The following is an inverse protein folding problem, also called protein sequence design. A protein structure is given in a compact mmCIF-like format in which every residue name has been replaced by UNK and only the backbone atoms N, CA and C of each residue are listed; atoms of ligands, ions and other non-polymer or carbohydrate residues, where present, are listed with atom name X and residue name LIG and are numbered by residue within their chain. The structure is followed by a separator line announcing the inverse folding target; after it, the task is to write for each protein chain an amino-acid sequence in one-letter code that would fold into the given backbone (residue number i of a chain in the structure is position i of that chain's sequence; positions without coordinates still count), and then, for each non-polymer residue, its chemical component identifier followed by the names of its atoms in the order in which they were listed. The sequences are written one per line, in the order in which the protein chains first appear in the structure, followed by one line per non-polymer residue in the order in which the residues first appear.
data_IF_262336204374
#
_entry.id   IF_262336204374
#
_cell.length_a   1.000
_cell.length_b   1.000
_cell.length_c   1.000
_cell.angle_alpha   90.00
_cell.angle_beta   90.00
_cell.angle_gamma   90.00
#
_symmetry.space_group_name_H-M   'P 1'
#
loop_
_entity.id
_entity.type
_entity.pdbx_description
1 polymer ?
#
# COMPACT_ATOMS: atom_id res chain seq x y z
N UNK A 1 12.68 -1.44 21.89
CA UNK A 1 12.23 -0.73 20.88
C UNK A 1 11.33 -2.04 19.79
N UNK A 2 9.99 -2.00 20.63
CA UNK A 2 9.27 -3.36 19.94
C UNK A 2 8.49 -2.75 18.73
N UNK A 3 8.80 -3.30 17.33
CA UNK A 3 8.34 -3.79 16.31
C UNK A 3 7.34 -3.56 16.09
N UNK A 4 5.98 -2.90 16.10
CA UNK A 4 4.42 -3.20 16.10
C UNK A 4 4.27 -4.19 14.78
N UNK A 5 4.03 -4.99 15.48
CA UNK A 5 3.70 -6.16 14.57
C UNK A 5 2.50 -5.60 13.79
N UNK A 6 2.38 -5.78 12.40
CA UNK A 6 0.84 -5.83 11.76
C UNK A 6 -0.09 -6.42 12.70
N UNK A 7 -0.95 -5.85 12.64
CA UNK A 7 -2.88 -6.09 12.77
C UNK A 7 -2.79 -7.20 12.66
N UNK A 8 -3.96 -7.97 12.81
CA UNK A 8 -4.53 -9.13 12.09
C UNK A 8 -5.45 -8.83 10.82
N UNK A 9 -6.04 -7.47 11.61
CA UNK A 9 -6.45 -6.86 10.10
C UNK A 9 -5.31 -6.68 8.76
N UNK A 10 -3.97 -5.82 9.37
CA UNK A 10 -3.48 -5.52 8.04
C UNK A 10 -2.61 -6.74 7.48
N UNK A 11 -2.83 -7.98 8.38
CA UNK A 11 -2.03 -9.18 7.51
C UNK A 11 -3.29 -9.53 6.69
N UNK A 12 -4.52 -9.71 7.04
CA UNK A 12 -5.12 -10.45 5.94
C UNK A 12 -5.69 -9.08 4.77
N UNK A 13 -5.55 -7.78 5.03
CA UNK A 13 -5.30 -6.95 4.00
C UNK A 13 -3.99 -7.15 3.18
N UNK A 14 -2.41 -7.63 3.44
CA UNK A 14 -0.90 -8.05 3.08
C UNK A 14 -1.65 -9.55 2.07
N UNK A 15 -2.39 -10.28 2.69
CA UNK A 15 -2.90 -11.09 2.37
C UNK A 15 -3.32 -11.40 0.63
N UNK A 16 -4.69 -10.49 0.71
CA UNK A 16 -5.51 -10.28 -0.09
C UNK A 16 -4.45 -9.27 -1.19
N UNK A 17 -3.64 -8.48 -1.12
CA UNK A 17 -2.99 -7.88 -1.74
C UNK A 17 -1.97 -8.88 -2.24
N UNK A 18 -1.43 -9.90 -1.97
CA UNK A 18 -0.18 -10.57 -2.03
C UNK A 18 -1.55 -11.20 -3.38
N UNK A 19 -2.10 -12.12 -3.05
CA UNK A 19 -3.39 -12.89 -3.78
C UNK A 19 -3.39 -12.56 -4.98
N UNK A 20 -4.38 -11.35 -5.11
CA UNK A 20 -4.54 -10.57 -5.75
C UNK A 20 -3.60 -9.94 -6.83
N UNK A 21 -2.18 -9.89 -6.31
CA UNK A 21 -0.87 -9.43 -7.40
C UNK A 21 -0.23 -10.80 -7.70
N UNK A 22 -0.30 -11.42 -7.12
CA UNK A 22 0.06 -13.21 -7.79
C UNK A 22 -0.79 -13.25 -9.01
N UNK A 23 -2.15 -13.26 -8.28
CA UNK A 23 -3.04 -13.51 -10.44
C UNK A 23 -2.52 -12.76 -11.29
N UNK A 24 -2.26 -11.49 -10.96
CA UNK A 24 -2.55 -10.51 -12.10
C UNK A 24 -0.97 -10.21 -12.41
N UNK A 25 0.35 -10.39 -11.94
CA UNK A 25 1.31 -10.33 -12.12
C UNK A 25 1.96 -8.81 -11.68
N UNK A 26 1.00 -8.49 -10.70
CA UNK A 26 1.96 -7.01 -9.77
C UNK A 26 1.63 -6.19 -10.73
N UNK A 27 1.29 -5.81 -12.35
CA UNK A 27 1.64 -4.96 -12.80
C UNK A 27 0.21 -3.93 -12.84
N UNK A 28 -0.04 -3.72 -11.76
CA UNK A 28 -1.15 -2.65 -11.39
C UNK A 28 -0.98 -1.86 -10.31
N UNK A 29 -1.60 -0.70 -10.36
CA UNK A 29 -1.34 0.62 -9.45
C UNK A 29 -1.53 0.13 -8.15
N UNK A 30 -1.24 1.04 -6.81
CA UNK A 30 -1.81 0.75 -5.58
C UNK A 30 -3.31 0.88 -5.52
N UNK A 31 -3.93 2.04 -6.39
CA UNK A 31 -4.88 2.32 -6.42
C UNK A 31 -6.09 1.18 -6.43
N UNK A 32 -5.58 0.89 -8.42
CA UNK A 32 -6.18 -0.34 -8.86
C UNK A 32 -6.24 -1.67 -7.49
N UNK A 33 -5.39 -2.06 -6.77
CA UNK A 33 -5.38 -2.76 -5.94
C UNK A 33 -6.21 -2.94 -4.87
N UNK A 34 -6.68 -1.33 -4.02
CA UNK A 34 -7.21 -1.41 -3.24
C UNK A 34 -8.34 -1.22 -3.38
N UNK A 35 -8.99 -0.62 -4.86
CA UNK A 35 -10.67 -0.44 -5.29
C UNK A 35 -10.92 -2.47 -5.18
N UNK A 36 -10.12 -3.07 -5.98
CA UNK A 36 -10.24 -4.16 -5.98
C UNK A 36 -10.29 -5.26 -4.61
N UNK A 37 -9.71 -4.79 -3.71
CA UNK A 37 -10.40 -5.37 -2.27
C UNK A 37 -10.81 -4.37 -1.07
N UNK A 38 -11.76 -3.89 -1.90
CA UNK A 38 -12.72 -2.79 -0.98
C UNK A 38 -11.74 -2.20 -0.05
N UNK A 39 -10.49 -1.48 0.30
CA UNK A 39 -10.04 -0.80 1.58
C UNK A 39 -9.55 0.50 0.69
N UNK A 40 -8.59 1.08 1.85
CA UNK A 40 -8.06 2.51 1.56
C UNK A 40 -6.77 2.65 0.59
N UNK A 41 -6.81 3.21 0.04
CA UNK A 41 -5.38 3.66 -0.98
C UNK A 41 -4.19 3.70 -0.01
N UNK A 42 -4.31 4.96 1.08
CA UNK A 42 -3.88 5.12 1.49
C UNK A 42 -3.46 3.72 2.72
N UNK A 43 -4.21 3.14 3.01
CA UNK A 43 -4.05 1.94 3.97
C UNK A 43 -2.92 1.16 3.63
N UNK A 44 -3.52 0.66 2.04
CA UNK A 44 -2.62 -0.30 1.52
C UNK A 44 -1.39 0.35 1.09
N UNK A 45 -1.11 1.52 0.61
CA UNK A 45 0.11 2.17 0.76
C UNK A 45 1.05 2.21 1.69
N UNK A 46 0.61 2.33 2.71
CA UNK A 46 0.93 2.53 4.35
C UNK A 46 1.81 1.16 4.33
N UNK A 47 0.43 0.30 4.17
CA UNK A 47 0.86 -1.50 4.50
C UNK A 47 2.23 -2.19 3.54
N UNK A 48 1.90 -2.12 2.37
CA UNK A 48 2.86 -2.33 1.39
C UNK A 48 4.53 -1.74 1.56
N UNK A 49 4.16 0.00 2.00
CA UNK A 49 5.27 -0.04 2.19
C UNK A 49 5.89 -0.36 3.51
N UNK A 50 5.42 -0.34 4.72
CA UNK A 50 6.11 -1.26 5.75
C UNK A 50 6.28 -2.87 5.03
N UNK A 51 5.80 -3.21 4.69
CA UNK A 51 6.43 -4.72 4.10
C UNK A 51 7.07 -4.69 3.17
N UNK A 52 7.41 -3.53 2.29
CA UNK A 52 8.77 -3.70 1.55
C UNK A 52 8.31 -3.89 0.00
N UNK A 53 6.97 -3.93 -0.20
CA UNK A 53 6.42 -4.13 -1.50
C UNK A 53 5.91 -3.05 -2.57
N UNK A 54 6.41 -1.83 -2.10
CA UNK A 54 5.99 -0.34 -2.81
C UNK A 54 6.87 -0.69 -4.19
N UNK A 55 8.02 -1.07 -4.25
CA UNK A 55 8.50 -1.30 -6.08
C UNK A 55 7.59 -2.29 -6.62
N UNK A 56 7.03 -3.04 -6.03
CA UNK A 56 6.67 -4.01 -7.18
C UNK A 56 5.39 -3.02 -7.92
N UNK A 57 4.87 -2.44 -7.13
CA UNK A 57 3.19 -1.59 -8.08
C UNK A 57 3.92 -0.83 -9.27
N UNK A 58 2.97 -0.73 -10.38
CA UNK A 58 3.08 0.35 -11.51
C UNK A 58 3.11 1.69 -10.64
N UNK A 59 3.72 2.78 -11.23
CA UNK A 59 3.16 4.23 -10.68
C UNK A 59 2.44 4.69 -11.05
N UNK A 60 1.75 5.21 -10.76
CA UNK A 60 0.24 5.98 -11.76
C UNK A 60 0.63 6.69 -12.42
N UNK A 61 0.44 6.90 -13.84
CA UNK A 61 0.83 7.61 -14.87
C UNK A 61 0.74 9.37 -14.24
N UNK A 62 1.79 9.99 -14.10
CA UNK A 62 2.07 11.07 -13.60
C UNK A 62 0.87 12.36 -14.37
N UNK A 63 0.59 12.96 -14.02
CA UNK A 63 -0.37 14.01 -14.66
C UNK A 63 1.01 15.32 -15.23
N UNK A 64 0.87 15.54 -16.09
CA UNK A 64 1.82 16.34 -17.19
C UNK A 64 2.25 17.65 -16.41
N UNK A 65 1.27 17.93 -15.50
CA UNK A 65 1.36 19.35 -14.47
C UNK A 65 2.46 19.06 -13.36
N UNK A 66 3.01 18.86 -13.47
CA UNK A 66 4.65 19.64 -12.36
C UNK A 66 4.33 20.21 -11.15
N UNK A 67 3.48 18.84 -10.73
CA UNK A 67 3.64 18.99 -8.97
C UNK A 67 3.81 17.43 -8.39
N UNK A 68 5.24 17.37 -7.76
CA UNK A 68 5.64 16.09 -6.91
C UNK A 68 4.98 16.23 -5.54
N UNK A 69 3.91 15.53 -5.40
CA UNK A 69 4.06 15.25 -3.70
C UNK A 69 4.64 14.61 -3.12
N UNK A 70 5.71 15.65 -2.55
CA UNK A 70 6.74 15.16 -1.78
C UNK A 70 6.03 14.18 -1.17
N UNK A 71 7.66 13.25 -0.80
CA UNK A 71 7.07 12.03 -0.35
C UNK A 71 6.96 12.58 1.30
N UNK A 72 5.91 12.00 1.76
CA UNK A 72 5.66 12.59 3.62
C UNK A 72 4.71 10.72 4.22
N UNK A 73 5.25 9.65 3.65
CA UNK A 73 4.82 8.23 3.60
C UNK A 73 5.53 7.82 5.10
N UNK A 74 5.87 8.22 5.97
CA UNK A 74 6.03 7.69 7.32
C UNK A 74 4.97 7.96 8.70
N UNK A 75 4.42 8.94 8.40
CA UNK A 75 4.02 9.15 9.46
C UNK A 75 2.49 8.69 9.29
N UNK A 76 1.38 8.41 8.30
CA UNK A 76 0.42 7.87 7.74
C UNK A 76 0.12 6.73 8.54
N UNK A 77 1.96 6.13 7.93
CA UNK A 77 1.65 4.46 8.58
C UNK A 77 1.70 3.66 9.80
N UNK A 78 1.95 4.81 11.12
CA UNK A 78 1.98 4.70 12.23
C UNK A 78 0.67 4.62 12.98
N UNK A 79 -0.14 5.52 12.69
CA UNK A 79 -1.78 5.15 12.58
C UNK A 79 -2.37 4.12 12.03
N UNK A 80 -1.99 3.27 11.15
CA UNK A 80 -3.11 2.51 10.36
C UNK A 80 -2.09 1.07 10.96
N UNK A 81 -1.15 1.05 11.45
CA UNK A 81 -0.49 -0.08 12.47
C UNK A 81 -1.21 0.17 14.08
N UNK A 82 -1.46 1.23 14.46
CA UNK A 82 -2.05 0.97 15.70
C UNK A 82 -3.76 1.12 16.61
N UNK A 83 -4.40 0.93 14.62
CA UNK A 83 -5.93 1.13 14.75
C UNK A 83 -6.22 -0.53 14.67
#
# INVERSE_FOLDING_TARGET
MTIAGFTPRSMRILAHVHNGCTLRGWDQTIAEVAEAISERTQTVRALVTCRGWADRFRLPPMPLSGRYPLIDTVDDALEVLTA
#
